data_IF_664720208579
#
_entry.id   IF_664720208579
#
_cell.length_a   1.000
_cell.length_b   1.000
_cell.length_c   1.000
_cell.angle_alpha   90.00
_cell.angle_beta   90.00
_cell.angle_gamma   90.00
#
_symmetry.space_group_name_H-M   'P 1'
#
loop_
_entity.id
_entity.type
_entity.pdbx_description
1 polymer ?
#
# COMPACT_ATOMS: atom_id res chain seq x y z
N UNK A 1 11.21 -17.20 -0.09
CA UNK A 1 10.57 -15.61 0.11
C UNK A 1 10.43 -15.13 -1.64
N UNK A 2 9.84 -14.20 -1.66
CA UNK A 2 9.31 -13.89 -3.15
C UNK A 2 10.34 -13.12 -3.35
N UNK A 3 10.90 -12.99 -4.73
CA UNK A 3 11.83 -12.22 -5.39
C UNK A 3 11.17 -11.67 -6.74
N UNK A 4 11.32 -10.41 -6.30
CA UNK A 4 11.07 -9.47 -8.25
C UNK A 4 12.26 -9.27 -9.23
N UNK A 5 12.20 -9.94 -10.24
CA UNK A 5 12.88 -9.64 -11.39
C UNK A 5 12.93 -8.38 -11.87
N UNK A 6 13.44 -8.48 -12.92
CA UNK A 6 13.43 -7.32 -13.85
C UNK A 6 12.04 -7.36 -15.03
N UNK A 7 12.13 -8.85 -14.86
CA UNK A 7 10.95 -8.97 -16.07
C UNK A 7 9.31 -8.81 -15.25
N UNK A 8 9.67 -9.38 -13.97
CA UNK A 8 8.64 -9.26 -13.42
C UNK A 8 8.05 -7.46 -12.78
N UNK A 9 9.26 -6.99 -12.60
CA UNK A 9 8.57 -5.56 -12.31
C UNK A 9 8.48 -4.92 -13.41
N UNK A 10 8.68 -5.40 -15.10
CA UNK A 10 8.47 -4.57 -15.78
C UNK A 10 6.87 -5.09 -16.50
N UNK A 11 6.35 -5.87 -15.96
CA UNK A 11 4.97 -6.40 -16.01
C UNK A 11 4.38 -5.83 -14.86
N UNK A 12 4.86 -5.70 -13.76
CA UNK A 12 3.92 -5.34 -13.05
C UNK A 12 3.81 -3.82 -13.08
N UNK A 13 4.29 -3.13 -13.21
CA UNK A 13 4.35 -1.74 -13.50
C UNK A 13 3.86 -1.20 -14.71
N UNK A 14 3.71 -2.16 -15.83
CA UNK A 14 3.29 -1.89 -17.29
C UNK A 14 4.05 -0.81 -18.42
N UNK A 15 5.65 -1.56 -18.34
CA UNK A 15 6.75 -0.35 -18.38
C UNK A 15 6.82 -0.24 -20.22
N UNK A 16 6.56 0.36 -20.62
CA UNK A 16 6.60 0.27 -22.11
C UNK A 16 7.97 1.34 -22.28
N UNK A 17 8.20 2.47 -21.89
CA UNK A 17 9.38 3.30 -21.64
C UNK A 17 10.51 2.99 -20.43
N UNK A 18 11.74 2.25 -20.93
CA UNK A 18 12.54 2.06 -19.98
C UNK A 18 13.36 3.28 -19.83
N UNK A 19 13.58 4.24 -20.56
CA UNK A 19 14.33 5.52 -19.89
C UNK A 19 13.92 6.48 -19.22
N UNK A 20 13.20 6.52 -18.91
CA UNK A 20 11.88 7.37 -18.40
C UNK A 20 10.62 7.13 -17.51
N UNK A 21 10.92 5.99 -17.14
CA UNK A 21 9.26 5.01 -16.32
C UNK A 21 9.36 5.97 -14.57
N UNK A 22 8.31 6.35 -14.54
CA UNK A 22 7.83 7.75 -13.87
C UNK A 22 9.07 8.53 -13.44
N UNK A 23 9.96 9.10 -13.79
CA UNK A 23 11.22 9.91 -13.78
C UNK A 23 12.31 8.85 -13.26
N UNK A 24 12.41 7.62 -13.41
CA UNK A 24 13.69 6.69 -13.61
C UNK A 24 13.77 5.67 -14.76
N UNK A 25 15.26 5.36 -15.03
CA UNK A 25 15.86 4.48 -15.85
C UNK A 25 15.55 2.79 -15.58
N UNK A 26 15.05 2.47 -15.67
CA UNK A 26 14.41 0.55 -15.86
C UNK A 26 16.03 -0.12 -16.49
N UNK A 27 16.73 -0.59 -15.70
CA UNK A 27 17.67 -1.50 -16.46
C UNK A 27 17.79 -3.09 -15.56
N UNK A 28 17.99 -3.70 -16.45
CA UNK A 28 18.10 -5.40 -16.18
C UNK A 28 18.17 -5.80 -14.35
N UNK A 29 19.32 -4.69 -14.08
CA UNK A 29 20.41 -4.69 -12.54
C UNK A 29 19.46 -4.05 -11.75
N UNK A 30 18.46 -2.63 -12.08
CA UNK A 30 18.10 -1.95 -11.12
C UNK A 30 17.45 -0.61 -11.77
N UNK A 31 17.00 -0.34 -11.01
CA UNK A 31 15.97 1.30 -10.95
C UNK A 31 16.96 2.15 -10.76
N UNK A 32 17.78 3.47 -11.95
CA UNK A 32 18.73 4.65 -12.05
C UNK A 32 17.63 5.66 -11.90
N UNK A 33 17.98 6.58 -10.92
CA UNK A 33 17.70 7.95 -11.21
C UNK A 33 18.19 8.82 -12.71
N UNK A 34 16.94 9.18 -13.72
CA UNK A 34 17.59 9.60 -14.87
C UNK A 34 18.16 10.90 -14.18
N UNK A 35 19.15 11.48 -14.66
CA UNK A 35 20.54 12.23 -14.89
C UNK A 35 19.74 13.15 -16.67
N UNK A 36 19.41 14.32 -15.73
CA UNK A 36 19.28 15.34 -16.84
C UNK A 36 20.20 15.59 -17.85
N UNK A 37 20.10 16.43 -18.94
CA UNK A 37 21.51 16.51 -20.07
C UNK A 37 21.39 18.14 -19.24
N UNK A 38 22.89 18.65 -19.64
CA UNK A 38 23.82 19.95 -19.30
C UNK A 38 22.76 20.60 -19.46
N UNK A 39 22.58 20.76 -21.02
CA UNK A 39 21.75 21.65 -21.46
C UNK A 39 19.93 22.45 -20.95
N UNK A 40 19.72 21.68 -19.83
CA UNK A 40 18.37 21.38 -19.60
C UNK A 40 18.65 22.62 -18.47
N UNK A 41 17.83 23.58 -18.47
CA UNK A 41 17.59 25.11 -17.69
C UNK A 41 17.16 24.59 -16.45
N UNK A 42 17.51 24.24 -15.57
CA UNK A 42 17.15 24.07 -14.52
C UNK A 42 17.87 24.62 -13.15
N UNK A 43 16.75 25.36 -12.36
CA UNK A 43 18.00 26.34 -10.97
C UNK A 43 17.94 24.76 -10.25
N UNK A 44 19.83 25.05 -9.31
CA UNK A 44 19.49 24.24 -8.12
C UNK A 44 19.48 23.16 -7.19
N UNK A 45 18.10 24.18 -6.85
CA UNK A 45 16.89 23.25 -6.02
C UNK A 45 16.26 21.89 -6.85
N UNK A 46 16.30 22.37 -8.22
CA UNK A 46 15.35 21.20 -9.45
C UNK A 46 16.25 20.06 -9.40
N UNK A 47 17.51 20.37 -9.55
CA UNK A 47 18.97 19.94 -9.67
C UNK A 47 18.78 18.52 -8.67
N UNK A 48 19.15 19.30 -7.18
CA UNK A 48 18.88 18.62 -6.13
C UNK A 48 17.71 17.34 -5.65
N UNK A 49 16.52 18.39 -5.69
CA UNK A 49 15.78 17.11 -6.08
C UNK A 49 15.70 16.38 -7.02
N UNK A 50 15.91 16.56 -8.47
CA UNK A 50 15.38 16.00 -8.91
C UNK A 50 16.81 14.26 -9.11
N UNK A 51 17.91 14.80 -8.78
CA UNK A 51 19.79 13.79 -8.58
C UNK A 51 19.64 13.47 -6.93
N UNK A 52 18.11 13.49 -6.48
CA UNK A 52 18.30 12.79 -5.11
C UNK A 52 18.27 11.52 -4.99
N UNK A 53 19.20 11.16 -4.69
CA UNK A 53 20.16 9.66 -4.18
C UNK A 53 20.26 9.38 -2.87
N UNK A 54 19.94 8.38 -2.41
CA UNK A 54 20.21 8.33 -0.63
C UNK A 54 21.69 8.02 -0.66
N UNK A 55 22.59 7.02 -1.79
CA UNK A 55 23.69 6.69 -1.65
C UNK A 55 24.84 7.77 -1.96
N UNK A 56 24.08 9.36 -2.13
CA UNK A 56 25.11 10.02 -2.34
C UNK A 56 25.80 9.61 -4.24
N UNK A 57 25.20 8.68 -5.29
CA UNK A 57 26.14 8.22 -5.77
C UNK A 57 24.23 7.71 -7.11
N UNK A 58 24.72 8.57 -8.33
CA UNK A 58 23.78 7.99 -9.25
C UNK A 58 24.47 6.93 -10.05
N UNK A 59 25.27 6.59 -10.48
CA UNK A 59 26.10 5.23 -10.95
C UNK A 59 25.57 3.85 -10.50
N UNK A 60 24.54 4.09 -9.03
CA UNK A 60 24.48 2.85 -8.02
C UNK A 60 22.65 2.90 -8.24
N UNK A 61 21.90 1.58 -8.68
CA UNK A 61 20.84 1.76 -8.75
C UNK A 61 20.20 1.81 -7.24
N UNK A 62 18.66 2.57 -6.96
CA UNK A 62 18.09 2.98 -6.03
C UNK A 62 17.21 2.02 -5.60
N UNK A 63 17.22 0.82 -6.07
CA UNK A 63 16.80 -0.39 -5.70
C UNK A 63 17.01 -1.28 -7.39
N UNK A 64 18.18 -2.47 -6.51
CA UNK A 64 18.41 -3.42 -6.96
C UNK A 64 17.44 -4.88 -8.15
N UNK A 65 17.81 -5.19 -9.06
CA UNK A 65 17.36 -6.21 -9.51
C UNK A 65 18.08 -7.73 -9.13
N UNK A 66 17.49 -8.69 -8.86
CA UNK A 66 15.78 -9.21 -7.92
C UNK A 66 15.88 -8.41 -6.45
N UNK A 67 14.91 -7.94 -6.43
CA UNK A 67 15.10 -7.35 -5.21
C UNK A 67 13.82 -8.05 -4.03
N UNK A 68 13.85 -7.52 -2.94
CA UNK A 68 12.55 -8.35 -1.96
C UNK A 68 11.43 -7.57 -2.24
N UNK A 69 9.99 -8.16 -1.52
CA UNK A 69 8.87 -7.60 -1.74
C UNK A 69 8.71 -6.14 -1.06
N UNK A 70 9.61 -6.28 0.54
CA UNK A 70 10.30 -5.55 1.03
C UNK A 70 10.91 -4.28 0.43
N UNK A 71 11.71 -4.59 -0.45
CA UNK A 71 12.92 -3.03 -0.55
C UNK A 71 11.82 -2.79 -1.96
N UNK A 72 10.83 -3.20 -2.57
CA UNK A 72 10.28 -3.20 -3.85
C UNK A 72 9.28 -1.86 -2.85
N UNK A 73 8.70 -2.15 -1.87
CA UNK A 73 7.35 -1.34 -1.16
C UNK A 73 8.09 -0.42 -0.56
N UNK A 74 9.31 -0.74 -0.57
CA UNK A 74 9.67 1.08 0.14
C UNK A 74 10.56 1.67 -0.65
N UNK A 75 11.02 1.19 -1.97
CA UNK A 75 11.44 2.12 -2.95
C UNK A 75 9.85 2.71 -3.53
N UNK A 76 9.15 1.99 -3.64
CA UNK A 76 7.70 2.49 -4.28
C UNK A 76 7.11 3.65 -3.36
N UNK A 77 7.14 3.32 -1.85
CA UNK A 77 6.56 4.23 -0.79
C UNK A 77 7.61 5.88 -0.99
N UNK A 78 8.81 5.12 -1.32
CA UNK A 78 9.75 6.81 -1.36
C UNK A 78 9.96 7.69 -2.32
N UNK A 79 9.83 7.06 -3.70
CA UNK A 79 9.68 7.12 -5.09
C UNK A 79 8.51 8.06 -5.35
N UNK A 80 7.35 7.79 -4.49
CA UNK A 80 6.12 8.04 -4.94
C UNK A 80 5.47 7.76 -6.10
N UNK A 81 5.87 6.61 -6.54
CA UNK A 81 5.23 5.78 -7.68
C UNK A 81 4.56 5.07 -7.21
N UNK A 82 3.17 4.25 -6.09
CA UNK A 82 2.47 3.58 -5.71
C UNK A 82 1.59 3.53 -6.69
N UNK A 83 1.23 4.39 -7.75
CA UNK A 83 0.27 4.56 -8.71
C UNK A 83 0.96 3.79 -10.42
N UNK A 84 1.95 3.53 -9.96
CA UNK A 84 2.68 2.74 -11.40
C UNK A 84 2.78 1.18 -10.99
N UNK A 85 2.43 0.64 -9.92
CA UNK A 85 2.23 -0.67 -9.84
C UNK A 85 0.42 -1.12 -9.84
N UNK A 86 0.40 -2.13 -10.93
CA UNK A 86 -1.16 -2.95 -11.09
C UNK A 86 -1.41 -4.10 -9.72
N UNK A 87 -2.09 -3.26 -9.13
CA UNK A 87 -2.42 -4.07 -7.91
C UNK A 87 -3.23 -5.22 -8.12
N UNK A 88 -4.06 -5.93 -9.01
CA UNK A 88 -4.06 -7.15 -9.47
C UNK A 88 -2.85 -8.14 -9.91
N UNK A 89 -2.37 -7.39 -10.92
CA UNK A 89 -1.32 -8.39 -11.51
C UNK A 89 -0.04 -8.69 -9.74
N UNK A 90 0.35 -7.46 -9.47
CA UNK A 90 0.88 -7.56 -7.72
C UNK A 90 0.50 -9.12 -7.13
N UNK A 91 -1.16 -8.51 -6.77
CA UNK A 91 -1.85 -10.28 -6.02
C UNK A 91 -1.17 -11.62 -7.07
N UNK A 92 -1.84 -11.15 -7.74
CA UNK A 92 -1.63 -12.58 -8.73
C UNK A 92 0.09 -13.02 -8.55
N UNK A 93 0.98 -12.34 -8.81
CA UNK A 93 2.20 -12.51 -8.60
C UNK A 93 2.95 -13.00 -7.16
N UNK A 94 2.19 -12.43 -5.96
CA UNK A 94 2.75 -13.04 -4.94
C UNK A 94 1.46 -14.03 -4.50
N UNK A 95 0.65 -14.54 -5.01
CA UNK A 95 0.43 -16.13 -4.74
C UNK A 95 1.20 -16.56 -6.06
N UNK A 96 1.45 -16.56 -7.22
CA UNK A 96 2.29 -17.39 -7.57
C UNK A 96 3.37 -17.69 -7.16
N UNK A 97 4.12 -17.19 -6.84
CA UNK A 97 5.09 -17.19 -5.82
C UNK A 97 5.68 -17.58 -4.90
N UNK A 98 4.35 -17.59 -4.44
CA UNK A 98 4.66 -17.75 -2.45
C UNK A 98 4.94 -19.04 -2.66
N UNK A 99 5.70 -19.39 -1.61
CA UNK A 99 6.12 -20.94 -1.53
C UNK A 99 5.16 -21.90 -1.07
N UNK A 100 4.96 -22.41 -1.78
CA UNK A 100 3.70 -23.73 -1.94
C UNK A 100 3.78 -24.52 -0.14
N UNK A 101 3.96 -23.99 0.75
CA UNK A 101 4.07 -24.74 1.92
C UNK A 101 4.09 -24.17 3.16
N UNK A 102 3.67 -23.09 3.46
CA UNK A 102 2.96 -22.37 4.37
C UNK A 102 1.62 -22.29 4.33
N UNK A 103 0.95 -23.02 5.30
CA UNK A 103 -0.43 -23.54 5.79
C UNK A 103 -1.28 -22.62 6.12
N UNK A 104 -0.44 -21.43 6.59
CA UNK A 104 -1.02 -20.64 7.07
C UNK A 104 -1.78 -19.42 6.44
N UNK A 105 -0.93 -19.47 5.18
CA UNK A 105 -2.05 -18.38 4.36
C UNK A 105 -2.90 -18.97 3.08
N UNK A 106 -2.60 -20.07 3.36
CA UNK A 106 -4.23 -20.79 2.38
C UNK A 106 -5.30 -21.47 2.78
N UNK A 107 -5.65 -21.91 4.14
CA UNK A 107 -6.81 -22.06 4.80
C UNK A 107 -7.48 -20.96 6.02
N UNK A 108 -7.60 -19.84 5.57
CA UNK A 108 -9.04 -19.68 5.67
C UNK A 108 -9.51 -19.26 4.58
N UNK A 109 -11.10 -18.68 4.14
CA UNK A 109 -11.87 -18.39 3.07
C UNK A 109 -10.94 -16.88 2.57
N UNK A 110 -10.29 -16.69 1.20
CA UNK A 110 -10.00 -15.37 1.08
C UNK A 110 -11.02 -14.58 1.54
N UNK A 111 -12.72 -14.52 2.17
CA UNK A 111 -13.29 -13.20 3.14
C UNK A 111 -12.44 -13.74 4.26
N UNK A 112 -11.87 -14.07 4.74
CA UNK A 112 -11.30 -14.05 6.50
C UNK A 112 -9.57 -14.01 6.64
N UNK A 113 -9.03 -13.57 5.36
CA UNK A 113 -8.20 -12.89 5.79
C UNK A 113 -7.52 -12.15 6.42
N UNK A 114 -6.61 -11.40 7.46
CA UNK A 114 -6.63 -10.90 8.55
C UNK A 114 -6.59 -9.03 7.66
N UNK A 115 -6.22 -9.22 6.22
CA UNK A 115 -6.24 -7.93 5.77
C UNK A 115 -7.20 -7.62 5.09
N UNK A 116 -8.06 -8.02 4.46
CA UNK A 116 -9.07 -7.98 3.90
C UNK A 116 -10.30 -7.61 4.80
N UNK A 117 -9.99 -8.28 6.09
CA UNK A 117 -10.44 -7.82 7.29
C UNK A 117 -10.32 -6.81 7.93
N UNK A 118 -9.44 -6.12 7.95
CA UNK A 118 -8.98 -4.97 8.44
C UNK A 118 -9.21 -3.83 7.02
N UNK A 119 -9.10 -4.23 5.66
CA UNK A 119 -10.07 -3.00 5.47
C UNK A 119 -11.63 -3.10 5.22
N UNK A 120 -12.06 -4.15 5.28
CA UNK A 120 -13.57 -4.13 5.33
C UNK A 120 -14.08 -3.33 6.97
N UNK A 121 -13.35 -3.90 7.93
CA UNK A 121 -13.70 -2.92 9.05
C UNK A 121 -13.40 -1.48 9.01
N UNK A 122 -12.26 -0.67 7.98
CA UNK A 122 -12.31 0.66 8.03
C UNK A 122 -12.88 1.06 7.40
N UNK A 123 -13.62 0.42 6.00
CA UNK A 123 -14.50 0.75 5.11
C UNK A 123 -15.58 0.84 5.91
N UNK A 124 -16.29 0.29 6.76
CA UNK A 124 -17.49 0.03 7.53
C UNK A 124 -17.16 1.50 8.77
N UNK A 125 -16.29 1.87 9.26
CA UNK A 125 -16.18 2.98 9.69
C UNK A 125 -15.86 4.44 9.32
N UNK A 126 -15.39 4.14 7.95
CA UNK A 126 -15.72 5.31 6.88
C UNK A 126 -17.09 5.65 6.79
N UNK A 127 -18.03 4.36 6.66
CA UNK A 127 -19.23 4.77 6.09
C UNK A 127 -19.88 5.08 7.40
N UNK A 128 -19.61 4.49 8.81
CA UNK A 128 -20.55 5.61 10.30
C UNK A 128 -19.88 6.83 10.23
N UNK A 129 -19.28 7.07 9.95
CA UNK A 129 -18.49 8.68 10.08
C UNK A 129 -18.80 9.90 9.01
N UNK A 130 -19.11 9.07 7.83
CA UNK A 130 -19.85 9.81 6.17
C UNK A 130 -21.27 10.18 6.57
N UNK A 131 -21.82 9.39 7.20
CA UNK A 131 -23.26 9.57 7.25
C UNK A 131 -23.67 11.14 8.49
N UNK A 132 -22.72 11.25 9.11
CA UNK A 132 -22.56 12.66 10.04
C UNK A 132 -23.90 12.41 11.36
N UNK A 133 -24.46 11.05 11.31
CA UNK A 133 -25.58 10.87 12.13
C UNK A 133 -25.88 9.36 12.51
N UNK A 134 -24.94 9.10 13.20
CA UNK A 134 -24.64 7.76 13.69
C UNK A 134 -26.07 6.61 13.86
N UNK A 135 -27.35 7.45 13.95
CA UNK A 135 -28.02 6.60 13.65
C UNK A 135 -28.91 6.15 12.22
N UNK A 136 -28.79 6.75 11.37
CA UNK A 136 -28.72 6.38 9.98
C UNK A 136 -27.91 5.17 9.77
N UNK A 137 -27.31 4.90 9.94
CA UNK A 137 -25.79 3.71 10.14
C UNK A 137 -26.40 2.30 10.48
N UNK A 138 -27.45 2.33 10.57
CA UNK A 138 -28.42 0.70 11.46
C UNK A 138 -27.87 -0.72 11.33
N UNK A 139 -26.90 -0.30 10.57
CA UNK A 139 -26.08 -2.02 10.56
C UNK A 139 -24.81 -2.09 11.16
N UNK A 140 -25.22 -2.97 12.76
CA UNK A 140 -24.04 -3.87 12.95
C UNK A 140 -22.98 -4.29 11.89
N UNK A 141 -21.60 -3.62 12.59
CA UNK A 141 -20.62 -4.28 12.36
C UNK A 141 -20.08 -5.87 11.98
N UNK A 142 -20.88 -6.60 12.58
CA UNK A 142 -21.14 -7.91 12.64
C UNK A 142 -21.76 -8.44 11.36
N UNK A 143 -23.30 -7.94 11.28
CA UNK A 143 -23.91 -8.48 10.24
C UNK A 143 -23.18 -7.63 8.80
N UNK A 144 -22.84 -6.39 8.85
CA UNK A 144 -21.23 -5.78 8.26
C UNK A 144 -21.10 -7.19 7.39
N UNK A 145 -20.20 -7.79 8.19
CA UNK A 145 -19.10 -8.48 7.91
C UNK A 145 -20.01 -9.77 7.56
N UNK A 146 -20.71 -10.42 8.01
CA UNK A 146 -21.64 -10.99 7.48
C UNK A 146 -21.68 -11.58 5.94
N UNK A 147 -22.44 -10.05 5.53
CA UNK A 147 -22.64 -9.63 4.15
C UNK A 147 -21.23 -9.28 3.18
N UNK A 148 -20.50 -9.29 3.74
CA UNK A 148 -18.99 -9.21 3.53
C UNK A 148 -18.61 -10.82 2.85
N UNK A 149 -19.19 -11.62 3.41
CA UNK A 149 -18.33 -12.96 3.09
C UNK A 149 -17.97 -13.69 4.51
N UNK A 150 -17.48 -12.94 5.67
CA UNK A 150 -16.64 -13.02 6.61
C UNK A 150 -17.15 -14.63 7.51
N UNK A 151 -16.58 -15.10 7.80
CA UNK A 151 -16.76 -16.51 8.89
C UNK A 151 -17.20 -15.66 10.40
N UNK A 152 -18.06 -16.81 10.63
CA UNK A 152 -18.44 -16.79 12.29
C UNK A 152 -16.91 -16.48 12.87
N UNK A 153 -16.01 -17.75 13.00
CA UNK A 153 -14.93 -17.15 13.57
C UNK A 153 -14.13 -16.23 13.16
N UNK A 154 -14.03 -15.61 12.20
CA UNK A 154 -13.28 -13.87 12.06
C UNK A 154 -14.45 -12.61 12.73
N UNK A 155 -15.18 -12.92 12.41
CA UNK A 155 -16.12 -12.05 13.11
C UNK A 155 -15.87 -12.58 14.86
N UNK A 156 -16.38 -13.43 15.21
CA UNK A 156 -15.85 -13.42 16.73
C UNK A 156 -14.53 -12.80 17.57
N UNK A 157 -13.29 -13.13 16.58
CA UNK A 157 -11.91 -12.81 16.67
C UNK A 157 -11.96 -11.12 16.88
N UNK A 158 -13.46 -10.59 16.49
CA UNK A 158 -13.36 -9.32 16.30
C UNK A 158 -13.61 -8.73 17.40
N UNK A 159 -14.85 -9.32 17.52
CA UNK A 159 -15.88 -9.34 19.57
C UNK A 159 -14.59 -9.38 20.74
N UNK A 160 -13.62 -9.95 20.16
CA UNK A 160 -12.58 -10.11 21.22
C UNK A 160 -11.30 -8.34 21.37
N UNK A 161 -11.18 -8.51 20.38
CA UNK A 161 -10.54 -7.24 19.81
C UNK A 161 -10.31 -5.60 19.82
N UNK A 162 -12.27 -5.62 18.88
CA UNK A 162 -12.98 -4.38 18.58
C UNK A 162 -13.88 -4.17 19.77
N UNK A 163 -13.60 -3.89 21.16
CA UNK A 163 -14.10 -2.93 21.77
C UNK A 163 -13.63 -1.98 22.52
N UNK A 164 -13.75 -0.52 20.89
CA UNK A 164 -13.31 0.79 21.19
C UNK A 164 -13.59 1.34 21.86
N UNK A 165 -15.21 0.67 21.76
CA UNK A 165 -16.20 2.11 22.70
C UNK A 165 -16.24 2.12 24.22
N UNK A 166 -15.06 1.27 25.08
CA UNK A 166 -14.89 1.70 26.55
C UNK A 166 -13.60 2.69 26.36
N UNK A 167 -13.57 3.79 25.04
CA UNK A 167 -12.43 5.13 25.57
C UNK A 167 -13.28 5.61 26.23
N UNK A 168 -13.20 5.42 27.48
CA UNK A 168 -13.00 6.37 28.79
C UNK A 168 -13.12 8.31 28.17
N UNK A 169 -14.40 8.82 28.19
CA UNK A 169 -14.71 10.57 28.42
C UNK A 169 -13.41 11.01 27.23
N UNK A 170 -14.23 11.19 26.35
CA UNK A 170 -13.76 11.95 24.93
C UNK A 170 -14.18 13.68 26.43
N UNK A 171 -13.17 14.64 25.82
CA UNK A 171 -13.12 15.33 26.52
C UNK A 171 -13.86 16.77 25.24
N UNK A 172 -15.40 17.29 26.10
CA UNK A 172 -15.71 18.41 25.71
C UNK A 172 -15.28 19.14 25.15
N UNK A 173 -15.15 19.48 23.27
CA UNK A 173 -14.77 20.72 22.71
C UNK A 173 -15.26 22.09 23.50
N UNK A 174 -14.69 22.57 23.60
CA UNK A 174 -15.02 24.31 24.37
C UNK A 174 -15.65 24.71 23.33
N UNK A 175 -17.30 24.92 23.40
CA UNK A 175 -18.14 25.98 22.57
C UNK A 175 -17.19 27.39 22.27
N UNK A 176 -17.35 28.27 21.28
CA UNK A 176 -16.49 29.30 20.54
C UNK A 176 -18.16 30.44 21.38
N UNK A 177 -17.18 31.17 22.19
CA UNK A 177 -17.91 32.40 22.99
C UNK A 177 -18.25 33.15 22.03
N UNK A 178 -19.96 33.80 21.05
CA UNK A 178 -19.97 34.22 20.25
C UNK A 178 -19.63 35.83 21.38
N UNK A 179 -18.84 36.60 20.65
CA UNK A 179 -18.56 38.25 20.89
C UNK A 179 -19.68 38.93 19.68
#
# INVERSE_FOLDING_TARGET
MVKVGFADFMALCNIDDRENWCGYSVKPDGIYVVVPEDNDYRTPREWKALCHHPAKDLMVPLLTFPCSLNDLRRFVKTSGTNGCIDAFDMAEFVLENAPSSDPKYLDTNRADHPVELAAAIRAWEYAVDLDGDPSCFKMELKEYLRIQGFSAEAINRISTVANPYKRQGAPKRPQPKRK
#
